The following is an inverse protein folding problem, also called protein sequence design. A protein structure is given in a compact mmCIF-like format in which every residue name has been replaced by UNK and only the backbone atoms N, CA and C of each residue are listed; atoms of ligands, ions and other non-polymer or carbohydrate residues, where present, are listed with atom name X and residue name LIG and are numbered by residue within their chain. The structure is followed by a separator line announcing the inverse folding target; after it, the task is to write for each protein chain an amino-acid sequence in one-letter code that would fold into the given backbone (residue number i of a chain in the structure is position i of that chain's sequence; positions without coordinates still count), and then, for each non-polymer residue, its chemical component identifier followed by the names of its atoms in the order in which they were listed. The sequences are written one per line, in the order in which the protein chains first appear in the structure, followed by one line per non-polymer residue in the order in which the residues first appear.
data_IF_715399056803
#
_entry.id   IF_715399056803
#
_cell.length_a   1.000
_cell.length_b   1.000
_cell.length_c   1.000
_cell.angle_alpha   90.00
_cell.angle_beta   90.00
_cell.angle_gamma   90.00
#
_symmetry.space_group_name_H-M   'P 1'
#
loop_
_entity.id
_entity.type
_entity.pdbx_description
1 polymer ?
#
# COMPACT_ATOMS: atom_id res chain seq x y z
N UNK A 1 11.00 -37.65 -36.25
CA UNK A 1 11.61 -37.34 -35.09
C UNK A 1 11.15 -36.88 -34.00
N UNK A 2 10.61 -37.53 -32.87
CA UNK A 2 10.21 -37.92 -31.59
C UNK A 2 10.74 -37.38 -31.25
N UNK A 3 10.15 -35.62 -30.80
CA UNK A 3 10.98 -34.97 -29.40
C UNK A 3 9.26 -34.68 -28.30
N UNK A 4 9.29 -36.00 -27.67
CA UNK A 4 8.41 -36.33 -26.38
C UNK A 4 9.67 -34.96 -25.27
N UNK A 5 9.07 -33.89 -24.86
CA UNK A 5 9.22 -33.65 -23.99
C UNK A 5 8.45 -33.63 -22.42
N UNK A 6 8.37 -35.03 -21.82
CA UNK A 6 7.82 -35.11 -20.89
C UNK A 6 8.54 -34.52 -19.70
N UNK A 7 8.10 -33.80 -19.06
CA UNK A 7 8.43 -33.03 -18.28
C UNK A 7 6.75 -32.37 -17.09
N UNK A 8 5.99 -33.16 -17.09
CA UNK A 8 5.02 -32.77 -15.81
C UNK A 8 5.31 -32.55 -14.58
N UNK A 9 6.03 -31.21 -14.55
CA UNK A 9 5.91 -30.89 -13.37
C UNK A 9 5.51 -29.90 -12.84
N UNK A 10 4.12 -30.33 -12.29
CA UNK A 10 3.12 -29.92 -11.80
C UNK A 10 3.11 -28.19 -10.70
N UNK A 11 3.67 -27.39 -11.35
CA UNK A 11 3.68 -25.77 -11.25
C UNK A 11 3.17 -25.49 -10.68
N UNK A 12 2.86 -25.59 -9.29
CA UNK A 12 1.89 -25.25 -8.08
C UNK A 12 1.64 -23.38 -8.78
N UNK A 13 0.47 -23.10 -9.34
CA UNK A 13 0.50 -21.48 -9.68
C UNK A 13 0.33 -21.39 -7.82
N UNK A 14 1.26 -20.72 -7.42
CA UNK A 14 0.65 -19.50 -6.17
C UNK A 14 -0.21 -18.40 -6.63
N UNK A 15 -1.36 -18.27 -6.18
CA UNK A 15 -2.38 -17.49 -6.87
C UNK A 15 -2.03 -16.78 -4.93
N UNK A 16 -1.91 -15.52 -5.26
CA UNK A 16 -1.86 -14.61 -4.41
C UNK A 16 -3.05 -13.93 -4.42
N UNK A 17 -4.28 -14.34 -2.93
CA UNK A 17 -5.20 -13.47 -2.52
C UNK A 17 -4.55 -11.80 -2.02
N UNK A 18 -5.28 -11.08 -2.08
CA UNK A 18 -5.73 -9.96 -1.59
C UNK A 18 -6.84 -8.93 -1.16
N UNK A 19 -7.17 -8.84 0.34
CA UNK A 19 -8.02 -7.88 0.59
C UNK A 19 -7.63 -6.53 0.33
N UNK A 20 -8.66 -5.60 -0.66
CA UNK A 20 -8.04 -4.01 -1.00
C UNK A 20 -9.13 -3.46 -0.18
N UNK A 21 -8.68 -2.43 0.87
CA UNK A 21 -9.92 -1.62 0.85
C UNK A 21 -9.17 0.02 0.66
N UNK A 22 -10.06 0.25 -0.03
CA UNK A 22 -9.75 1.85 -0.38
C UNK A 22 -10.77 2.54 -0.15
N UNK A 23 -10.43 4.13 0.23
CA UNK A 23 -11.11 5.15 0.97
C UNK A 23 -10.63 6.55 0.21
N UNK A 24 -11.61 6.81 -0.48
CA UNK A 24 -11.37 8.44 -1.29
C UNK A 24 -11.73 9.23 0.11
N UNK A 25 -10.64 10.29 0.10
CA UNK A 25 -10.96 11.43 1.64
C UNK A 25 -10.52 12.49 0.73
N UNK A 26 -11.88 13.61 1.17
CA UNK A 26 -11.67 15.10 0.73
C UNK A 26 -10.81 15.93 1.54
N UNK A 27 -9.82 16.65 0.79
CA UNK A 27 -9.18 17.54 1.50
C UNK A 27 -9.76 18.64 1.99
N UNK A 28 -9.01 18.82 3.43
CA UNK A 28 -9.98 19.77 4.22
C UNK A 28 -9.21 21.27 3.75
N UNK A 29 -10.57 22.32 3.70
CA UNK A 29 -10.32 23.42 3.08
C UNK A 29 -9.09 24.10 3.82
N UNK A 30 -8.93 24.25 5.27
CA UNK A 30 -8.09 24.75 6.05
C UNK A 30 -6.48 23.91 5.66
N UNK A 31 -6.43 22.83 5.25
CA UNK A 31 -4.86 21.85 4.63
C UNK A 31 -4.59 23.09 3.62
N UNK A 32 -5.71 22.87 2.12
CA UNK A 32 -5.73 23.16 1.31
C UNK A 32 -5.03 24.94 1.28
N UNK A 33 -5.74 25.59 2.18
CA UNK A 33 -4.70 26.97 2.19
C UNK A 33 -3.39 26.89 2.15
N UNK A 34 -3.47 26.00 3.40
CA UNK A 34 -1.95 25.87 3.79
C UNK A 34 -0.62 25.00 2.83
N UNK A 35 -1.03 24.82 1.54
CA UNK A 35 -0.60 23.93 0.84
C UNK A 35 0.23 25.00 -0.41
N UNK A 36 1.07 24.70 -0.78
CA UNK A 36 1.52 25.50 -1.91
C UNK A 36 0.62 25.09 -3.15
N UNK A 37 1.35 26.18 -3.79
CA UNK A 37 1.02 26.34 -6.00
C UNK A 37 0.22 24.92 -6.03
N UNK A 38 1.09 23.93 -6.22
CA UNK A 38 1.19 22.99 -6.66
C UNK A 38 -0.03 21.64 -6.25
N UNK A 39 -0.56 21.94 -4.91
CA UNK A 39 -1.13 21.30 -4.13
C UNK A 39 -2.55 22.08 -3.91
N UNK A 40 -2.78 23.40 -4.22
CA UNK A 40 -3.85 24.45 -4.00
C UNK A 40 -5.51 23.47 -4.82
N UNK A 41 -5.19 22.81 -5.87
CA UNK A 41 -6.02 22.08 -6.39
C UNK A 41 -6.71 20.92 -6.20
N UNK A 42 -5.81 20.55 -5.35
CA UNK A 42 -6.33 18.64 -4.97
C UNK A 42 -7.26 18.61 -4.06
N UNK A 43 -8.99 18.17 -4.82
CA UNK A 43 -9.64 18.36 -4.06
C UNK A 43 -9.81 16.66 -3.11
N UNK A 44 -9.29 16.12 -3.33
CA UNK A 44 -9.22 14.64 -2.92
C UNK A 44 -8.25 13.97 -3.07
N UNK A 45 -8.31 12.69 -2.34
CA UNK A 45 -7.28 11.95 -1.96
C UNK A 45 -7.82 10.49 -2.58
N UNK A 46 -6.86 10.05 -2.23
CA UNK A 46 -6.91 7.82 -2.35
C UNK A 46 -5.94 7.35 -1.52
N UNK A 47 -6.38 6.94 0.06
CA UNK A 47 -5.75 5.89 0.31
C UNK A 47 -6.07 4.55 0.20
N UNK A 48 -5.01 3.60 -0.12
CA UNK A 48 -5.50 2.51 -0.33
C UNK A 48 -4.41 1.32 0.60
N UNK A 49 -5.41 0.01 1.26
CA UNK A 49 -4.76 -0.62 1.89
C UNK A 49 -5.08 -1.98 1.19
N UNK A 50 -4.02 -2.83 0.92
CA UNK A 50 -4.19 -4.25 0.59
C UNK A 50 -3.17 -5.56 1.54
N UNK A 51 -4.04 -6.30 2.10
CA UNK A 51 -3.73 -7.05 2.87
C UNK A 51 -3.39 -8.78 2.29
N UNK A 52 -2.54 -9.59 2.58
CA UNK A 52 -2.41 -10.99 1.74
C UNK A 52 -3.24 -11.99 2.43
N UNK A 53 -4.02 -12.29 1.98
CA UNK A 53 -4.97 -13.31 2.32
C UNK A 53 -3.83 -14.88 1.97
N UNK A 54 -3.52 -15.23 1.67
CA UNK A 54 -2.70 -16.55 1.13
C UNK A 54 -1.69 -16.35 2.61
N UNK A 55 -1.15 -15.25 3.47
CA UNK A 55 -0.38 -15.03 4.77
C UNK A 55 -2.13 -15.83 6.09
N UNK A 56 -3.10 -15.77 5.45
CA UNK A 56 -4.17 -16.34 5.96
C UNK A 56 -4.11 -17.61 6.60
N UNK A 57 -4.22 -18.14 5.72
CA UNK A 57 -4.98 -20.18 4.80
C UNK A 57 -3.40 -20.45 5.12
N UNK A 58 -2.11 -20.26 5.05
CA UNK A 58 -0.80 -21.09 5.36
C UNK A 58 -0.54 -20.90 6.83
N UNK A 59 -1.26 -21.76 7.50
CA UNK A 59 -0.84 -21.94 8.92
C UNK A 59 0.51 -22.20 9.50
N UNK A 60 1.81 -22.28 7.95
CA UNK A 60 3.35 -22.71 8.24
C UNK A 60 3.58 -20.98 8.71
N UNK A 61 3.55 -20.97 9.75
CA UNK A 61 4.42 -19.29 10.85
C UNK A 61 5.48 -18.90 9.91
N UNK A 62 6.02 -19.02 8.40
CA UNK A 62 7.70 -18.63 8.16
C UNK A 62 7.31 -18.09 6.75
N UNK A 63 6.09 -18.03 6.20
CA UNK A 63 5.75 -17.83 4.64
C UNK A 63 5.46 -15.87 5.08
N UNK A 64 4.63 -15.28 6.39
CA UNK A 64 4.07 -14.15 6.59
C UNK A 64 4.80 -13.08 6.83
N UNK A 65 6.75 -13.28 6.14
CA UNK A 65 8.03 -12.81 6.81
C UNK A 65 8.20 -11.72 6.19
N UNK A 66 7.63 -11.07 4.67
CA UNK A 66 7.79 -10.04 3.72
C UNK A 66 7.92 -8.95 4.63
N UNK A 67 7.96 -7.90 4.95
CA UNK A 67 7.97 -6.70 5.02
C UNK A 67 7.37 -6.33 3.40
N UNK A 68 6.07 -5.58 3.44
CA UNK A 68 5.60 -4.71 1.78
C UNK A 68 6.64 -3.69 2.06
N UNK A 69 6.51 -2.59 0.81
CA UNK A 69 6.92 -1.29 0.48
C UNK A 69 5.66 -0.86 0.86
N UNK A 70 6.02 0.41 0.98
CA UNK A 70 5.03 1.66 0.48
C UNK A 70 4.80 2.45 -0.67
N UNK A 71 3.42 2.58 -1.01
CA UNK A 71 3.41 2.62 -2.22
C UNK A 71 2.82 4.13 -2.63
N UNK A 72 3.86 5.18 -3.40
CA UNK A 72 3.26 6.58 -3.92
C UNK A 72 3.64 6.53 -5.41
N UNK A 73 2.90 6.43 -6.43
CA UNK A 73 2.69 5.65 -7.58
C UNK A 73 3.63 4.84 -7.59
N UNK A 74 4.79 4.54 -7.16
CA UNK A 74 6.08 3.86 -7.27
C UNK A 74 6.21 2.91 -5.89
N UNK A 75 6.69 1.90 -6.00
CA UNK A 75 7.17 1.36 -4.53
C UNK A 75 8.31 2.22 -3.86
N UNK A 76 8.09 2.65 -2.92
CA UNK A 76 9.08 3.03 -1.36
C UNK A 76 9.79 1.94 -0.87
N UNK A 77 10.24 1.96 -0.08
CA UNK A 77 11.58 1.42 1.06
C UNK A 77 10.21 0.72 1.77
N UNK A 78 10.27 -0.29 2.19
CA UNK A 78 9.79 -1.23 3.49
C UNK A 78 9.82 -0.64 4.66
N UNK A 79 8.68 -0.05 5.37
CA UNK A 79 8.71 0.51 7.00
C UNK A 79 7.90 -0.74 7.74
N UNK A 80 8.36 -1.76 7.57
CA UNK A 80 7.95 -3.07 8.61
C UNK A 80 6.20 -3.33 8.48
N UNK A 81 5.21 -2.71 7.73
CA UNK A 81 4.17 -3.24 6.85
C UNK A 81 4.26 -4.78 6.59
N UNK A 82 3.74 -5.44 6.92
CA UNK A 82 2.97 -6.78 6.37
C UNK A 82 1.74 -6.50 5.57
N UNK A 83 1.30 -5.43 5.11
CA UNK A 83 0.42 -5.10 4.28
C UNK A 83 0.67 -3.93 2.93
N UNK A 84 0.48 -4.21 2.26
CA UNK A 84 0.72 -3.00 1.09
C UNK A 84 -0.28 -1.80 1.48
N UNK A 85 0.75 -0.50 1.50
CA UNK A 85 -0.02 0.70 1.64
C UNK A 85 0.41 1.66 0.53
N UNK A 86 -0.35 2.71 -0.24
CA UNK A 86 -0.84 3.06 -1.05
C UNK A 86 -2.14 4.38 -0.50
N UNK A 87 -1.03 5.54 -0.58
CA UNK A 87 -1.70 6.73 -0.58
C UNK A 87 -0.37 7.70 -1.95
N UNK A 88 -1.51 9.29 -1.80
CA UNK A 88 0.00 10.25 -2.38
C UNK A 88 0.77 11.06 -1.53
N UNK A 89 1.47 9.91 -1.05
CA UNK A 89 2.71 10.62 -0.11
C UNK A 89 3.91 11.51 -0.95
N UNK A 90 3.95 13.10 -0.49
CA UNK A 90 5.01 13.69 -1.31
C UNK A 90 6.43 13.17 -0.82
N UNK A 91 6.96 12.65 -1.91
CA UNK A 91 8.55 12.16 -1.86
C UNK A 91 9.47 13.12 -1.77
N UNK A 92 10.94 13.33 -1.53
CA UNK A 92 12.16 13.65 -2.24
C UNK A 92 12.14 13.24 -3.47
N UNK A 93 13.04 13.90 -4.43
CA UNK A 93 13.70 13.25 -5.86
C UNK A 93 14.32 11.90 -5.88
N UNK A 94 15.22 11.74 -4.65
CA UNK A 94 15.58 10.41 -4.04
C UNK A 94 14.83 9.21 -4.00
N UNK A 95 13.23 9.38 -3.75
CA UNK A 95 12.29 8.72 -3.48
C UNK A 95 12.78 7.04 -2.31
N UNK A 96 13.93 7.98 -1.74
CA UNK A 96 14.11 6.70 -0.70
C UNK A 96 13.64 6.57 0.35
N UNK A 97 13.14 7.95 0.98
CA UNK A 97 11.61 7.93 1.85
C UNK A 97 10.67 9.03 1.81
N UNK A 98 9.43 8.68 2.67
CA UNK A 98 8.57 9.64 2.74
C UNK A 98 8.78 10.78 2.91
N UNK A 99 8.83 12.04 3.00
CA UNK A 99 9.16 13.73 3.25
C UNK A 99 8.61 13.87 4.69
N UNK A 100 9.41 13.53 5.73
CA UNK A 100 9.25 14.11 7.16
C UNK A 100 8.65 15.42 6.93
N UNK A 101 7.96 16.19 8.48
CA UNK A 101 7.50 17.46 8.46
C UNK A 101 6.67 18.26 7.21
N UNK A 102 5.84 17.37 6.44
CA UNK A 102 5.06 18.65 5.37
C UNK A 102 3.76 18.07 5.91
N UNK A 103 2.57 19.10 6.02
CA UNK A 103 1.45 19.21 6.44
C UNK A 103 0.68 17.88 5.78
N UNK A 104 0.88 17.73 4.33
CA UNK A 104 -0.15 16.82 3.46
C UNK A 104 0.34 15.28 3.60
N UNK A 105 2.03 15.20 4.19
CA UNK A 105 1.81 13.68 4.50
C UNK A 105 1.49 13.64 6.29
N UNK A 106 2.18 14.45 6.78
CA UNK A 106 1.32 14.27 8.23
C UNK A 106 -0.57 14.27 8.54
N UNK A 107 -0.91 14.60 7.65
CA UNK A 107 -2.50 14.49 7.37
C UNK A 107 -2.79 13.41 6.80
N UNK A 108 -2.33 13.05 5.96
CA UNK A 108 -2.22 11.18 5.67
C UNK A 108 -2.21 10.37 6.27
N UNK A 109 -0.77 10.29 6.96
CA UNK A 109 -0.69 9.52 8.36
C UNK A 109 -2.05 9.12 8.91
N UNK A 110 -1.81 10.57 9.52
CA UNK A 110 -3.77 10.48 10.33
C UNK A 110 -4.63 9.60 9.68
N UNK A 111 -5.33 10.17 8.42
CA UNK A 111 -6.13 9.50 7.84
C UNK A 111 -5.76 7.75 7.68
N UNK A 112 -4.62 7.64 7.69
CA UNK A 112 -4.40 6.12 7.57
C UNK A 112 -4.61 5.28 9.19
N UNK A 113 -4.08 6.18 9.99
CA UNK A 113 -4.10 5.35 11.21
C UNK A 113 -6.24 5.14 11.10
N UNK A 114 -6.56 5.92 10.90
CA UNK A 114 -8.33 5.61 10.96
C UNK A 114 -9.03 4.79 10.28
N UNK A 115 -8.10 4.67 8.99
CA UNK A 115 -8.78 3.31 8.05
C UNK A 115 -8.01 2.01 8.63
N UNK A 116 -7.12 1.58 9.66
CA UNK A 116 -6.55 0.41 9.82
C UNK A 116 -7.72 -0.30 10.84
N UNK A 117 -8.12 0.30 11.25
CA UNK A 117 -9.18 -0.57 12.32
C UNK A 117 -10.80 -0.72 11.33
N UNK A 118 -11.02 -0.35 10.43
CA UNK A 118 -12.16 -0.35 9.73
C UNK A 118 -11.91 -1.30 8.59
N UNK A 119 -10.24 -1.35 7.99
CA UNK A 119 -9.50 -2.09 7.28
C UNK A 119 -9.49 -4.00 8.20
N UNK A 120 -9.94 -3.89 9.36
CA UNK A 120 -9.79 -5.13 10.32
C UNK A 120 -11.37 -5.71 10.55
N UNK A 121 -12.02 -4.91 10.17
CA UNK A 121 -13.71 -5.41 10.71
C UNK A 121 -13.66 -5.90 9.26
N UNK A 122 -13.09 -5.82 8.22
CA UNK A 122 -13.39 -6.51 6.60
C UNK A 122 -13.01 -7.83 6.98
N UNK A 123 -12.50 -8.15 7.85
CA UNK A 123 -11.51 -9.51 8.15
C UNK A 123 -12.94 -10.51 8.80
#
# INVERSE_FOLDING_TARGET
IELQERTTNSEKIIKNFWLVVKKVIQVPADLKMKLSDVKCDVESTTIAIAYPLNAIYELSSHQISSTQPLFAYLPLRSYGFRFILQADFEIPATRQEVLRDNMWNEWLKIEMIQLLPLAYEQF
#
